data_IF_115222898926
#
_entry.id   IF_115222898926
#
_cell.length_a   1.000
_cell.length_b   1.000
_cell.length_c   1.000
_cell.angle_alpha   90.00
_cell.angle_beta   90.00
_cell.angle_gamma   90.00
#
_symmetry.space_group_name_H-M   'P 1'
#
loop_
_entity.id
_entity.type
_entity.pdbx_description
1 polymer ?
#
# COMPACT_ATOMS: atom_id res chain seq x y z
N UNK A 1 -2.72 -9.45 -2.23
CA UNK A 1 -3.44 -8.28 -2.03
C UNK A 1 -2.20 -7.77 -0.56
N UNK A 2 -2.44 -6.39 -0.78
CA UNK A 2 -1.57 -5.77 0.03
C UNK A 2 -1.52 -6.09 2.08
N UNK A 3 -0.59 -6.20 2.17
CA UNK A 3 -0.55 -6.45 3.96
C UNK A 3 -0.52 -5.44 4.96
N UNK A 4 -1.64 -5.06 5.92
CA UNK A 4 -2.00 -4.20 6.80
C UNK A 4 -0.48 -3.90 7.73
N UNK A 5 0.05 -3.09 7.84
CA UNK A 5 1.56 -2.70 8.66
C UNK A 5 1.00 -2.33 9.82
N UNK A 6 0.43 -0.93 9.86
CA UNK A 6 -0.32 0.05 11.15
C UNK A 6 -1.25 0.51 10.85
N UNK A 7 -1.89 1.03 11.90
CA UNK A 7 -3.22 1.89 11.78
C UNK A 7 -3.03 2.93 12.54
N UNK A 8 -3.27 3.87 11.84
CA UNK A 8 -3.27 5.07 12.83
C UNK A 8 -4.60 6.22 12.93
N UNK A 9 -5.05 6.42 14.26
CA UNK A 9 -6.48 6.89 14.40
C UNK A 9 -6.29 8.61 15.40
N UNK A 10 -6.25 9.53 15.16
CA UNK A 10 -5.74 10.81 15.15
C UNK A 10 -7.23 11.32 15.75
N UNK A 11 -7.59 12.42 17.03
CA UNK A 11 -8.68 13.11 17.35
C UNK A 11 -10.22 12.56 17.24
N UNK A 12 -10.41 11.01 17.33
CA UNK A 12 -11.63 10.33 17.16
C UNK A 12 -12.13 10.65 18.56
N UNK A 13 -13.45 10.80 19.25
CA UNK A 13 -14.18 10.96 20.33
C UNK A 13 -15.44 9.31 20.01
N UNK A 14 -15.27 8.40 21.56
CA UNK A 14 -16.22 7.20 21.35
C UNK A 14 -16.99 7.11 22.31
N UNK A 15 -17.38 6.32 22.87
CA UNK A 15 -18.44 5.57 24.01
C UNK A 15 -19.05 7.04 24.60
N UNK A 16 -19.90 7.71 23.47
CA UNK A 16 -21.20 8.68 23.80
C UNK A 16 -20.30 9.95 23.94
N UNK A 17 -18.90 9.71 23.21
CA UNK A 17 -18.36 11.41 24.27
C UNK A 17 -17.32 11.45 25.24
N UNK A 18 -17.46 10.23 26.21
CA UNK A 18 -16.76 10.29 27.25
C UNK A 18 -15.14 10.00 26.99
N UNK A 19 -14.56 9.31 26.07
CA UNK A 19 -13.58 8.81 25.93
C UNK A 19 -13.02 9.39 24.10
N UNK A 20 -11.93 9.06 24.23
CA UNK A 20 -11.06 9.92 23.26
C UNK A 20 -9.76 9.49 22.36
N UNK A 21 -10.08 8.56 21.54
CA UNK A 21 -8.47 8.28 20.96
C UNK A 21 -7.83 9.86 20.47
N UNK A 22 -6.90 10.08 21.10
CA UNK A 22 -6.12 11.30 20.82
C UNK A 22 -5.22 10.92 19.74
N UNK A 23 -4.43 10.12 19.54
CA UNK A 23 -3.24 10.09 18.92
C UNK A 23 -2.92 8.18 19.09
N UNK A 24 -3.87 7.60 18.40
CA UNK A 24 -3.62 5.51 18.81
C UNK A 24 -2.96 5.22 17.34
N UNK A 25 -2.28 4.51 17.35
CA UNK A 25 -1.65 3.28 16.46
C UNK A 25 -1.60 2.03 17.29
N UNK A 26 -2.17 1.01 15.99
CA UNK A 26 -1.90 -0.49 15.98
C UNK A 26 -1.49 -0.94 14.98
N UNK A 27 -0.47 -1.93 15.98
CA UNK A 27 1.01 -2.39 14.90
C UNK A 27 0.15 -3.79 14.61
N UNK A 28 0.27 -4.56 13.12
CA UNK A 28 -0.10 -5.42 13.03
C UNK A 28 1.40 -6.43 12.10
N UNK A 29 2.10 -5.64 11.88
CA UNK A 29 3.31 -6.16 11.79
C UNK A 29 3.18 -7.09 10.47
N UNK A 30 2.26 -6.89 9.52
CA UNK A 30 1.74 -7.52 8.33
C UNK A 30 1.23 -8.93 8.28
N UNK A 31 1.22 -9.46 10.20
CA UNK A 31 0.43 -10.64 10.68
C UNK A 31 -0.51 -10.39 10.79
N UNK A 32 -1.68 -11.71 10.87
CA UNK A 32 -2.43 -12.11 11.61
C UNK A 32 -2.81 -11.96 12.73
N UNK A 33 -3.33 -10.85 13.55
CA UNK A 33 -3.74 -10.21 14.65
C UNK A 33 -4.98 -9.82 15.38
N UNK A 34 -5.05 -10.73 16.17
CA UNK A 34 -6.31 -10.75 17.56
C UNK A 34 -6.00 -8.90 18.53
N UNK A 35 -6.60 -8.10 17.85
CA UNK A 35 -7.21 -7.37 19.11
C UNK A 35 -8.30 -7.30 20.10
N UNK A 36 -7.52 -7.28 21.88
CA UNK A 36 -9.01 -7.94 22.54
C UNK A 36 -8.92 -6.10 22.99
N UNK A 37 -10.16 -5.57 22.92
CA UNK A 37 -10.75 -4.52 23.38
C UNK A 37 -11.57 -4.68 24.50
N UNK A 38 -11.73 -4.07 25.61
CA UNK A 38 -12.67 -4.12 26.66
C UNK A 38 -14.16 -3.40 25.99
N UNK A 39 -15.45 -4.03 26.68
CA UNK A 39 -16.47 -3.30 26.14
C UNK A 39 -16.57 -1.83 26.40
N UNK A 40 -16.86 -0.95 25.50
CA UNK A 40 -16.94 0.53 25.13
C UNK A 40 -15.48 0.52 24.55
N UNK A 41 -15.05 0.10 24.78
CA UNK A 41 -13.30 0.74 24.04
C UNK A 41 -13.23 0.90 22.42
N UNK A 42 -14.25 0.85 21.55
CA UNK A 42 -14.20 1.58 20.82
C UNK A 42 -14.19 0.91 19.42
N UNK A 43 -14.33 -0.80 19.69
CA UNK A 43 -14.26 -2.01 18.17
C UNK A 43 -15.02 -1.39 17.32
N UNK A 44 -16.20 -1.28 17.32
CA UNK A 44 -16.81 -0.93 16.29
C UNK A 44 -16.62 0.33 15.57
N UNK A 45 -16.08 1.41 16.40
CA UNK A 45 -15.56 2.73 15.90
C UNK A 45 -14.41 2.60 14.90
N UNK A 46 -13.06 2.14 15.63
CA UNK A 46 -11.70 1.73 14.93
C UNK A 46 -12.20 0.73 13.86
N UNK A 47 -13.06 -0.20 13.67
CA UNK A 47 -13.65 -0.72 12.66
C UNK A 47 -14.37 0.29 11.47
N UNK A 48 -15.05 0.66 12.05
CA UNK A 48 -15.67 2.02 11.10
C UNK A 48 -14.18 3.32 10.36
N UNK A 49 -13.44 3.08 10.92
CA UNK A 49 -12.58 4.36 10.81
C UNK A 49 -11.29 3.68 9.62
N UNK A 50 -11.51 2.43 10.02
CA UNK A 50 -10.28 1.41 9.10
C UNK A 50 -11.05 1.33 7.94
N UNK A 51 -12.83 0.94 8.04
CA UNK A 51 -12.96 0.96 6.98
C UNK A 51 -13.34 2.47 5.51
N UNK A 52 -13.23 3.59 6.58
CA UNK A 52 -13.25 4.92 5.57
C UNK A 52 -12.14 4.97 4.63
N UNK A 53 -10.62 4.02 4.55
CA UNK A 53 -9.28 3.91 4.34
C UNK A 53 -10.04 2.71 3.18
N UNK A 54 -10.78 2.34 2.47
CA UNK A 54 -11.06 1.21 1.56
C UNK A 54 -12.51 1.94 1.13
N UNK A 55 -13.94 2.11 1.84
CA UNK A 55 -14.72 2.39 1.48
C UNK A 55 -15.06 3.65 1.95
N UNK A 56 -14.76 5.25 1.35
CA UNK A 56 -14.92 6.51 1.84
C UNK A 56 -16.27 6.36 1.94
N UNK A 57 -16.28 7.62 3.21
CA UNK A 57 -17.95 7.73 3.60
C UNK A 57 -19.11 6.50 3.88
N UNK A 58 -18.59 5.29 4.32
CA UNK A 58 -19.56 4.44 4.63
C UNK A 58 -20.02 4.02 6.10
N UNK A 59 -20.61 3.76 6.42
CA UNK A 59 -21.80 3.06 7.73
C UNK A 59 -21.54 2.13 8.21
N UNK A 60 -21.33 1.65 9.27
CA UNK A 60 -21.71 -0.20 9.76
C UNK A 60 -22.63 -0.03 10.95
N UNK A 61 -23.24 1.12 11.28
CA UNK A 61 -24.73 1.35 12.19
C UNK A 61 -25.22 2.34 11.84
N UNK A 62 -25.95 2.64 11.36
CA UNK A 62 -26.93 4.16 11.23
C UNK A 62 -27.18 4.70 12.25
N UNK A 63 -26.82 4.30 13.79
CA UNK A 63 -27.21 4.91 14.83
C UNK A 63 -25.74 5.62 15.26
N UNK A 64 -24.52 5.64 14.69
CA UNK A 64 -22.82 5.60 14.51
C UNK A 64 -22.59 6.51 14.00
N UNK A 65 -23.21 7.47 13.17
CA UNK A 65 -22.62 8.21 11.55
C UNK A 65 -21.34 9.06 12.07
N UNK A 66 -20.58 8.88 11.12
CA UNK A 66 -19.28 9.54 10.82
C UNK A 66 -19.38 11.17 11.93
N UNK A 67 -20.34 11.79 12.00
CA UNK A 67 -20.51 13.26 12.17
C UNK A 67 -20.49 13.19 13.98
N UNK A 68 -20.97 11.95 14.19
CA UNK A 68 -20.80 12.19 16.20
C UNK A 68 -19.24 11.65 16.65
N UNK A 69 -18.41 11.69 15.46
CA UNK A 69 -16.84 11.30 15.85
C UNK A 69 -15.83 12.29 16.48
N UNK A 70 -16.44 13.37 15.89
CA UNK A 70 -15.90 14.69 16.20
C UNK A 70 -16.09 15.53 17.58
N UNK A 71 -15.14 15.99 18.38
CA UNK A 71 -15.02 16.07 19.38
C UNK A 71 -15.89 17.54 19.28
N UNK A 72 -16.35 17.99 20.17
CA UNK A 72 -17.36 19.38 20.58
C UNK A 72 -16.34 20.27 20.88
N UNK A 73 -16.61 21.68 20.00
CA UNK A 73 -15.58 22.65 20.31
C UNK A 73 -14.72 22.98 18.93
N UNK A 74 -14.35 24.01 18.90
CA UNK A 74 -13.56 25.20 17.72
C UNK A 74 -13.51 24.19 16.22
N UNK A 75 -14.25 25.02 15.20
CA UNK A 75 -14.89 24.85 14.02
C UNK A 75 -13.62 23.78 12.90
N UNK A 76 -12.90 23.92 13.44
CA UNK A 76 -11.24 22.85 12.82
C UNK A 76 -10.89 21.84 13.27
N UNK A 77 -11.50 21.44 14.09
CA UNK A 77 -11.05 19.47 14.22
C UNK A 77 -11.57 18.76 13.30
N UNK A 78 -10.49 18.33 13.13
CA UNK A 78 -10.40 17.06 11.94
C UNK A 78 -10.26 15.61 12.63
N UNK A 79 -10.94 14.71 12.14
CA UNK A 79 -10.81 13.21 12.84
C UNK A 79 -9.71 12.63 11.41
N UNK A 80 -8.58 11.56 12.05
CA UNK A 80 -8.15 10.92 10.84
C UNK A 80 -8.20 9.66 11.28
N UNK A 81 -8.39 8.77 10.17
CA UNK A 81 -7.67 7.51 10.21
C UNK A 81 -6.88 6.86 8.91
N UNK A 82 -5.77 6.77 9.32
CA UNK A 82 -4.35 5.93 8.32
C UNK A 82 -4.48 4.84 8.56
N UNK A 83 -4.32 4.16 7.60
CA UNK A 83 -3.93 2.58 7.44
C UNK A 83 -2.15 2.35 6.24
N UNK A 84 -1.62 2.14 6.82
CA UNK A 84 -0.63 1.65 6.34
C UNK A 84 -0.45 0.27 5.98
N UNK A 85 -0.32 0.17 4.51
CA UNK A 85 0.23 -1.31 3.85
C UNK A 85 1.46 -1.76 3.57
N UNK A 86 2.01 -3.04 3.32
CA UNK A 86 3.15 -3.58 2.86
C UNK A 86 2.78 -4.00 0.86
N UNK A 87 3.00 -3.56 0.67
CA UNK A 87 2.84 -3.96 -0.75
C UNK A 87 3.57 -5.11 -1.31
N UNK A 88 2.70 -5.61 -2.36
CA UNK A 88 2.63 -7.46 -2.35
C UNK A 88 4.08 -6.66 -3.89
N UNK A 89 4.91 -7.54 -3.50
CA UNK A 89 6.03 -6.89 -4.61
C UNK A 89 5.58 -6.67 -6.26
N UNK A 90 4.73 -7.16 -6.93
CA UNK A 90 3.90 -6.95 -8.04
C UNK A 90 3.43 -5.90 -7.81
N UNK A 91 3.37 -4.62 -7.31
CA UNK A 91 3.00 -3.65 -6.55
C UNK A 91 3.70 -2.29 -6.63
N UNK A 92 4.93 -2.69 -6.29
CA UNK A 92 6.51 -1.94 -5.68
C UNK A 92 6.61 -1.63 -7.23
N UNK A 93 5.87 -0.24 -7.50
CA UNK A 93 6.99 0.89 -8.31
C UNK A 93 7.99 1.64 -8.02
N UNK A 94 9.06 1.87 -8.56
CA UNK A 94 9.92 2.77 -8.31
C UNK A 94 10.57 2.74 -7.41
N UNK A 95 10.40 0.81 -6.55
CA UNK A 95 10.92 0.56 -5.03
C UNK A 95 10.50 1.38 -4.23
N UNK A 96 8.72 1.20 -4.09
CA UNK A 96 8.20 1.84 -3.25
C UNK A 96 7.20 0.51 -2.33
N UNK A 97 7.78 0.41 -1.26
CA UNK A 97 7.27 -1.11 -0.65
C UNK A 97 6.06 -0.75 0.45
N UNK A 98 5.86 0.53 0.97
CA UNK A 98 4.74 1.02 1.53
C UNK A 98 3.87 1.47 0.81
N UNK A 99 2.86 1.99 1.13
CA UNK A 99 1.89 2.82 0.69
C UNK A 99 0.73 3.31 2.12
N UNK A 100 1.06 4.51 2.72
CA UNK A 100 -0.29 4.49 3.49
C UNK A 100 -1.73 5.39 2.51
N UNK A 101 -2.23 4.58 2.95
CA UNK A 101 -3.71 4.88 2.93
C UNK A 101 -3.95 6.35 4.06
N UNK A 102 -4.73 7.60 4.06
CA UNK A 102 -5.33 8.58 4.96
C UNK A 102 -6.59 8.55 4.51
N UNK A 103 -7.58 8.88 5.57
CA UNK A 103 -9.19 9.63 5.37
C UNK A 103 -8.77 10.51 6.48
N UNK A 104 -8.69 12.00 5.39
CA UNK A 104 -9.02 13.28 6.87
C UNK A 104 -10.89 13.62 6.04
N UNK A 105 -11.33 14.07 7.53
CA UNK A 105 -12.58 14.62 7.39
C UNK A 105 -12.65 15.75 8.76
N UNK A 106 -13.71 16.63 8.55
CA UNK A 106 -14.24 17.95 9.17
C UNK A 106 -15.57 17.90 9.21
N UNK A 107 -16.37 18.49 9.99
CA UNK A 107 -17.88 18.95 10.21
C UNK A 107 -17.75 20.30 8.82
N UNK A 108 -18.98 19.70 8.12
CA UNK A 108 -18.98 21.16 7.09
C UNK A 108 -19.77 21.85 7.78
N UNK A 109 -19.10 23.54 7.08
CA UNK A 109 -20.11 24.61 7.73
C UNK A 109 -21.63 24.25 7.61
N UNK A 110 -22.44 23.99 8.73
CA UNK A 110 -23.98 24.23 8.41
C UNK A 110 -24.09 25.77 7.84
N UNK A 111 -24.87 25.87 7.12
CA UNK A 111 -25.64 26.80 6.97
C UNK A 111 -26.10 27.40 8.21
N UNK A 112 -25.44 27.65 9.43
CA UNK A 112 -26.56 27.86 10.44
C UNK A 112 -26.16 29.41 11.20
N UNK A 113 -25.53 30.61 10.11
CA UNK A 113 -25.61 32.05 10.44
C UNK A 113 -25.91 32.85 9.35
N UNK A 114 -27.63 32.75 9.12
CA UNK A 114 -28.53 33.80 8.38
C UNK A 114 -30.07 33.06 8.47
N UNK A 115 -30.63 33.59 9.49
CA UNK A 115 -31.76 33.64 9.76
C UNK A 115 -32.59 33.39 11.16
N UNK A 116 -32.51 34.51 12.00
CA UNK A 116 -33.22 35.14 13.43
C UNK A 116 -34.28 35.19 12.78
N UNK A 117 -35.79 34.27 11.93
CA UNK A 117 -37.16 34.57 12.62
C UNK A 117 -37.65 33.43 12.36
N UNK A 118 -38.79 33.17 13.40
CA UNK A 118 -39.08 31.88 14.17
C UNK A 118 -40.11 31.44 13.21
N UNK A 119 -39.87 30.31 13.03
CA UNK A 119 -40.60 29.16 12.52
C UNK A 119 -40.09 28.06 12.79
N UNK A 120 -40.84 26.92 14.06
CA UNK A 120 -40.79 25.58 14.04
C UNK A 120 -40.76 25.05 12.51
N UNK A 121 -39.35 24.30 12.31
CA UNK A 121 -39.82 23.45 11.00
C UNK A 121 -38.77 22.63 11.62
N UNK A 122 -39.21 21.57 11.85
CA UNK A 122 -38.73 19.76 12.60
C UNK A 122 -38.05 19.33 10.70
N UNK A 123 -36.85 19.97 10.98
CA UNK A 123 -36.00 18.85 10.53
C UNK A 123 -34.42 19.45 10.64
N UNK A 124 -34.03 18.44 11.75
CA UNK A 124 -32.38 18.08 12.44
C UNK A 124 -32.04 18.36 10.72
N UNK A 125 -30.92 19.56 10.84
CA UNK A 125 -29.91 19.65 9.90
C UNK A 125 -28.83 18.49 9.82
N UNK A 126 -28.86 17.87 9.15
CA UNK A 126 -27.90 16.91 8.67
C UNK A 126 -26.41 17.16 8.54
N UNK A 127 -25.52 17.54 9.51
CA UNK A 127 -24.23 18.38 9.59
C UNK A 127 -23.34 17.69 8.16
N UNK A 128 -23.14 17.92 6.94
CA UNK A 128 -22.51 17.38 5.72
C UNK A 128 -20.99 17.20 6.59
N UNK A 129 -20.76 16.01 6.09
CA UNK A 129 -19.14 15.78 6.81
C UNK A 129 -18.15 16.42 4.82
N UNK A 130 -17.30 17.02 5.44
CA UNK A 130 -16.01 17.26 4.34
C UNK A 130 -15.01 16.49 4.73
N UNK A 131 -14.38 15.41 3.66
CA UNK A 131 -13.80 14.46 3.90
C UNK A 131 -12.69 14.65 2.63
N UNK A 132 -11.75 14.28 2.61
CA UNK A 132 -10.58 14.00 1.27
C UNK A 132 -9.85 12.38 1.74
N UNK A 133 -9.82 11.91 0.58
CA UNK A 133 -8.48 10.87 0.76
C UNK A 133 -7.11 10.67 0.07
N UNK A 134 -6.40 10.17 1.03
CA UNK A 134 -5.06 10.52 0.51
C UNK A 134 -4.14 9.24 0.50
N UNK A 135 -2.79 8.85 -0.56
CA UNK A 135 -2.34 8.31 -0.32
C UNK A 135 -0.67 8.74 -0.57
N UNK A 136 0.15 7.91 0.78
CA UNK A 136 1.36 8.29 0.69
C UNK A 136 2.63 7.38 0.58
N UNK A 137 3.06 7.43 -0.75
CA UNK A 137 4.00 6.22 -1.09
C UNK A 137 5.59 6.50 -0.13
N UNK A 138 6.41 5.38 0.31
CA UNK A 138 7.49 5.34 0.76
C UNK A 138 8.42 4.09 1.01
N UNK A 139 9.61 4.02 0.36
CA UNK A 139 10.47 3.31 0.27
C UNK A 139 10.88 2.63 1.83
N UNK A 140 10.84 3.26 3.00
CA UNK A 140 11.18 3.02 4.70
C UNK A 140 10.67 3.75 5.45
N UNK A 141 10.68 3.26 6.67
CA UNK A 141 9.47 4.41 7.53
C UNK A 141 11.06 5.21 7.65
N UNK A 142 10.04 6.72 7.82
CA UNK A 142 10.82 8.10 8.29
C UNK A 142 10.18 9.26 8.79
N UNK A 143 10.10 10.46 8.65
CA UNK A 143 9.55 11.22 8.56
C UNK A 143 8.13 11.50 8.59
N UNK A 144 7.54 10.95 7.50
CA UNK A 144 6.21 10.70 6.74
C UNK A 144 5.66 9.54 6.64
N UNK A 145 6.55 8.79 7.61
CA UNK A 145 5.58 7.16 7.25
C UNK A 145 4.38 7.48 8.51
N UNK A 146 3.36 6.80 8.59
CA UNK A 146 2.16 6.66 9.26
C UNK A 146 2.28 7.29 10.70
N UNK A 147 3.00 6.78 11.70
CA UNK A 147 3.57 7.08 12.74
C UNK A 147 3.89 8.68 12.59
N UNK A 148 4.53 9.19 12.07
CA UNK A 148 5.63 10.64 11.55
C UNK A 148 5.24 11.49 11.37
N UNK A 149 3.89 11.26 10.45
CA UNK A 149 3.23 12.21 9.78
C UNK A 149 3.12 13.53 11.16
N UNK A 150 2.91 14.57 10.88
CA UNK A 150 2.68 15.35 11.67
C UNK A 150 1.20 15.98 11.43
N UNK A 151 0.92 14.87 12.43
CA UNK A 151 -0.78 15.47 12.79
C UNK A 151 -1.32 16.19 13.75
N UNK A 152 0.16 16.27 14.56
CA UNK A 152 -0.09 17.09 16.13
C UNK A 152 1.50 17.46 16.03
N UNK A 153 1.60 18.53 15.97
CA UNK A 153 3.00 19.33 16.15
C UNK A 153 2.75 20.53 17.36
N UNK A 154 4.02 20.14 17.85
CA UNK A 154 3.79 21.22 19.32
C UNK A 154 2.55 21.38 20.40
N UNK A 155 1.58 20.21 20.54
CA UNK A 155 0.33 20.36 20.95
C UNK A 155 -1.00 20.44 20.30
N UNK A 156 -0.54 21.35 18.95
CA UNK A 156 -1.95 21.62 17.85
C UNK A 156 -1.81 20.92 17.32
N UNK A 157 -3.25 20.73 16.26
CA UNK A 157 -3.38 19.93 15.58
C UNK A 157 -3.42 20.46 14.03
N UNK A 158 -2.62 19.55 13.02
CA UNK A 158 -3.29 20.07 12.04
C UNK A 158 -4.80 20.23 11.62
N UNK A 159 -5.08 21.63 10.92
CA UNK A 159 -6.51 21.44 10.19
C UNK A 159 -6.41 20.87 8.93
N UNK A 160 -7.72 20.95 8.10
CA UNK A 160 -8.13 19.90 6.83
C UNK A 160 -7.39 20.81 5.80
N UNK A 161 -7.22 22.16 5.82
CA UNK A 161 -6.15 22.66 4.74
C UNK A 161 -5.30 23.18 5.13
N UNK A 162 -4.63 23.19 6.21
CA UNK A 162 -3.00 22.52 6.90
C UNK A 162 -2.23 21.18 6.56
N UNK A 163 -3.09 20.19 6.49
CA UNK A 163 -2.60 19.09 5.97
C UNK A 163 -2.46 18.55 4.60
N UNK A 164 -3.76 19.28 3.81
CA UNK A 164 -4.23 19.16 2.62
C UNK A 164 -3.07 20.15 1.58
N UNK A 165 -2.44 20.77 2.32
CA UNK A 165 -1.11 22.25 1.84
C UNK A 165 0.08 21.31 2.27
N UNK A 166 0.22 20.68 3.24
CA UNK A 166 1.53 19.80 3.85
C UNK A 166 1.65 18.49 2.89
N UNK A 167 0.63 18.21 2.58
CA UNK A 167 0.27 17.15 1.21
C UNK A 167 1.10 17.54 0.34
N UNK A 168 0.71 17.89 -0.19
CA UNK A 168 1.10 19.28 -1.46
C UNK A 168 2.71 19.79 -1.43
N UNK A 169 2.92 19.68 -0.67
CA UNK A 169 4.20 20.24 -0.45
C UNK A 169 5.19 18.97 -0.23
N UNK A 170 4.59 17.93 0.28
CA UNK A 170 5.53 16.59 0.18
C UNK A 170 5.52 16.25 -0.96
N UNK A 171 4.68 16.53 -1.97
CA UNK A 171 4.57 15.88 -3.26
C UNK A 171 5.94 16.28 -4.19
N UNK A 172 5.98 17.77 -4.00
CA UNK A 172 7.06 19.02 -4.13
C UNK A 172 8.35 18.54 -3.97
N UNK A 173 8.45 18.13 -2.97
CA UNK A 173 9.96 17.75 -2.13
C UNK A 173 10.54 16.23 -2.80
N UNK A 174 10.59 15.88 -3.68
CA UNK A 174 11.14 14.96 -3.68
C UNK A 174 10.76 13.75 -4.17
N UNK A 175 11.97 12.85 -4.31
CA UNK A 175 11.93 11.33 -4.70
C UNK A 175 11.67 10.18 -3.84
N UNK A 176 11.88 11.07 -2.67
CA UNK A 176 11.16 10.09 -1.25
C UNK A 176 9.91 9.23 -1.11
N UNK A 177 9.36 10.40 -1.30
CA UNK A 177 7.85 10.60 -1.24
C UNK A 177 7.10 10.96 -2.51
N UNK A 178 6.08 9.65 -2.58
CA UNK A 178 4.97 10.11 -3.75
C UNK A 178 3.74 9.93 -3.23
N UNK A 179 2.73 11.46 -3.37
CA UNK A 179 1.50 11.40 -2.59
C UNK A 179 0.71 11.95 -3.66
N UNK A 180 -0.85 11.16 -3.48
CA UNK A 180 -1.85 11.45 -4.02
C UNK A 180 -2.95 11.79 -3.21
N UNK A 181 -3.75 13.13 -3.67
CA UNK A 181 -4.94 13.52 -3.20
C UNK A 181 -6.07 13.48 -3.81
N UNK A 182 -7.23 13.15 -3.46
CA UNK A 182 -8.47 12.70 -3.83
C UNK A 182 -9.65 13.13 -3.07
N UNK A 183 -10.24 14.10 -3.55
CA UNK A 183 -11.59 14.88 -3.19
C UNK A 183 -12.58 14.53 -3.68
N UNK A 184 -12.58 13.00 -4.92
CA UNK A 184 -13.31 12.03 -5.13
C UNK A 184 -13.49 10.76 -4.81
N UNK A 185 -14.51 10.22 -4.34
CA UNK A 185 -14.61 8.64 -3.57
C UNK A 185 -14.59 8.08 -4.88
N UNK A 186 -14.55 8.16 -5.60
CA UNK A 186 -14.72 7.23 -7.07
C UNK A 186 -12.95 7.14 -7.99
N UNK A 187 -12.33 8.80 -8.06
CA UNK A 187 -11.05 8.74 -8.36
C UNK A 187 -10.19 7.98 -7.16
N UNK A 188 -10.26 7.79 -5.88
CA UNK A 188 -9.51 7.26 -4.98
C UNK A 188 -9.80 5.55 -5.01
N UNK A 189 -11.00 5.27 -4.96
CA UNK A 189 -11.25 3.62 -5.21
C UNK A 189 -11.04 3.31 -6.40
N UNK A 190 -10.83 3.68 -7.47
CA UNK A 190 -10.35 3.65 -8.62
C UNK A 190 -8.46 3.52 -8.47
N UNK A 191 -7.95 4.38 -8.02
CA UNK A 191 -6.43 4.49 -7.47
C UNK A 191 -6.15 3.56 -6.99
N UNK A 192 -6.64 2.88 -5.51
CA UNK A 192 -6.47 1.78 -4.53
C UNK A 192 -6.44 0.70 -5.22
N UNK A 193 -7.67 0.47 -5.92
CA UNK A 193 -7.91 -0.92 -6.63
C UNK A 193 -6.73 -1.30 -7.57
N UNK A 194 -6.14 -0.61 -8.22
CA UNK A 194 -4.63 -0.49 -9.23
C UNK A 194 -3.53 -1.44 -8.02
N UNK A 195 -3.80 -1.21 -6.88
CA UNK A 195 -3.04 -1.85 -5.61
C UNK A 195 -3.32 -2.94 -5.12
N UNK A 196 -4.41 -3.44 -5.50
CA UNK A 196 -4.96 -4.92 -4.71
C UNK A 196 -5.92 -4.43 -4.20
N UNK A 197 -6.32 -3.24 -3.87
CA UNK A 197 -7.72 -2.87 -2.53
C UNK A 197 -8.74 -2.72 -3.48
N UNK A 198 -9.65 -3.68 -3.18
CA UNK A 198 -11.02 -3.47 -4.29
C UNK A 198 -11.99 -3.34 -3.43
N UNK A 199 -13.02 -2.51 -3.99
CA UNK A 199 -14.27 -2.08 -3.37
C UNK A 199 -14.95 -2.87 -2.64
N UNK A 200 -15.27 -3.91 -3.91
CA UNK A 200 -16.07 -5.26 -3.74
C UNK A 200 -15.63 -5.98 -2.52
N UNK A 201 -14.62 -6.26 -2.41
CA UNK A 201 -14.58 -7.17 -1.12
C UNK A 201 -14.60 -6.55 -0.08
N UNK A 202 -14.34 -5.44 0.43
CA UNK A 202 -14.41 -4.42 1.33
C UNK A 202 -15.81 -3.83 1.89
N UNK A 203 -16.41 -4.26 0.85
CA UNK A 203 -18.29 -3.76 0.82
C UNK A 203 -18.23 -5.32 1.56
N UNK A 204 -18.30 -6.63 1.23
CA UNK A 204 -18.79 -7.65 1.75
C UNK A 204 -18.18 -8.03 2.98
N UNK A 205 -16.71 -7.32 3.57
CA UNK A 205 -16.50 -7.27 5.15
C UNK A 205 -16.90 -6.12 5.92
N UNK A 206 -17.67 -5.52 5.12
CA UNK A 206 -18.66 -4.44 5.82
C UNK A 206 -19.99 -4.97 5.45
N UNK A 207 -20.40 -6.01 5.22
CA UNK A 207 -22.06 -6.07 5.47
C UNK A 207 -21.81 -7.25 6.26
N UNK A 208 -20.75 -8.02 6.61
CA UNK A 208 -20.28 -8.97 7.36
C UNK A 208 -20.66 -8.01 8.29
N UNK A 209 -20.09 -6.54 8.93
CA UNK A 209 -19.69 -6.24 10.17
C UNK A 209 -21.25 -5.42 10.66
N UNK A 210 -21.93 -5.14 9.45
CA UNK A 210 -23.13 -4.57 10.07
C UNK A 210 -24.51 -5.70 10.92
N UNK A 211 -24.03 -6.89 10.43
CA UNK A 211 -24.58 -8.04 10.98
C UNK A 211 -23.97 -8.46 12.39
N UNK A 212 -23.53 -7.65 13.02
CA UNK A 212 -22.93 -8.38 14.43
C UNK A 212 -21.21 -9.26 14.09
N UNK A 213 -21.12 -9.44 12.68
CA UNK A 213 -19.80 -10.30 12.64
C UNK A 213 -20.39 -11.68 12.08
N UNK A 214 -22.01 -11.93 11.73
CA UNK A 214 -22.77 -13.14 11.65
C UNK A 214 -22.32 -13.11 9.82
N UNK A 215 -21.32 -14.27 9.54
CA UNK A 215 -21.18 -14.02 8.31
C UNK A 215 -22.37 -15.40 7.46
N UNK A 216 -23.33 -15.84 8.08
CA UNK A 216 -23.72 -16.58 7.97
C UNK A 216 -24.97 -16.16 7.51
N UNK A 217 -25.39 -15.13 8.84
CA UNK A 217 -26.59 -14.15 8.55
C UNK A 217 -26.70 -13.19 7.29
N UNK A 218 -25.07 -12.99 6.70
CA UNK A 218 -24.70 -11.82 5.56
C UNK A 218 -25.23 -12.35 4.64
N UNK A 219 -24.84 -14.19 4.40
CA UNK A 219 -25.05 -14.35 3.44
C UNK A 219 -26.45 -15.07 3.08
N UNK A 220 -26.84 -15.69 3.94
CA UNK A 220 -28.43 -15.79 3.73
C UNK A 220 -29.70 -14.83 3.76
N UNK A 221 -29.45 -13.38 4.02
CA UNK A 221 -29.82 -12.35 3.82
C UNK A 221 -30.14 -11.63 2.60
N UNK A 222 -29.14 -11.95 2.23
CA UNK A 222 -28.19 -11.11 0.80
C UNK A 222 -28.17 -12.25 -0.75
N UNK A 223 -28.44 -13.37 -0.24
CA UNK A 223 -28.10 -14.61 -1.70
C UNK A 223 -29.15 -15.68 -0.91
N UNK A 224 -30.44 -15.93 -1.60
CA UNK A 224 -30.88 -17.01 -1.14
C UNK A 224 -30.72 -18.08 -1.66
N UNK A 225 -29.73 -17.84 -2.63
CA UNK A 225 -29.30 -19.68 -2.92
C UNK A 225 -27.68 -19.71 -3.50
N UNK A 226 -26.76 -20.72 -3.31
CA UNK A 226 -25.63 -20.76 -3.79
C UNK A 226 -25.11 -20.17 -5.24
N UNK A 227 -26.24 -20.11 -6.21
CA UNK A 227 -26.32 -19.50 -7.60
C UNK A 227 -26.21 -18.26 -7.30
N UNK A 228 -27.16 -17.46 -6.43
CA UNK A 228 -26.86 -15.71 -6.03
C UNK A 228 -25.51 -15.20 -5.82
N UNK A 229 -25.14 -16.43 -5.23
CA UNK A 229 -23.82 -15.95 -4.57
C UNK A 229 -22.26 -16.38 -5.63
N UNK A 230 -22.54 -16.73 -6.51
CA UNK A 230 -21.66 -17.41 -7.81
C UNK A 230 -22.24 -16.29 -8.81
N UNK A 231 -23.49 -15.47 -9.01
CA UNK A 231 -23.38 -15.06 -9.99
C UNK A 231 -23.13 -13.62 -9.33
N UNK A 232 -23.72 -12.99 -8.26
CA UNK A 232 -23.67 -11.76 -8.05
C UNK A 232 -22.59 -11.28 -7.09
N UNK A 233 -21.61 -12.03 -6.69
CA UNK A 233 -20.45 -12.11 -6.00
C UNK A 233 -19.37 -12.57 -6.55
N UNK A 234 -19.16 -13.70 -6.91
CA UNK A 234 -18.28 -14.13 -7.44
C UNK A 234 -18.01 -13.44 -8.99
N UNK A 235 -18.87 -13.79 -10.02
CA UNK A 235 -18.51 -13.08 -11.10
C UNK A 235 -18.56 -11.70 -11.30
N UNK A 236 -19.44 -10.92 -10.47
CA UNK A 236 -19.44 -9.41 -10.27
C UNK A 236 -17.45 -9.23 -10.11
N UNK A 237 -17.00 -9.88 -9.20
CA UNK A 237 -15.69 -9.64 -8.59
C UNK A 237 -14.72 -10.12 -9.62
N UNK A 238 -14.49 -11.57 -10.24
CA UNK A 238 -13.78 -11.42 -11.01
C UNK A 238 -13.71 -10.63 -12.27
N UNK A 239 -15.29 -10.06 -12.70
CA UNK A 239 -15.30 -8.76 -13.56
C UNK A 239 -14.88 -7.64 -12.99
N UNK A 240 -14.96 -7.45 -12.03
CA UNK A 240 -14.31 -5.74 -11.81
C UNK A 240 -12.72 -6.20 -11.60
N UNK A 241 -12.32 -6.94 -11.27
CA UNK A 241 -10.65 -7.35 -10.65
C UNK A 241 -10.20 -7.62 -11.97
N UNK A 242 -10.84 -8.10 -12.95
CA UNK A 242 -9.91 -8.00 -14.34
C UNK A 242 -10.26 -7.06 -15.56
N UNK A 243 -10.99 -6.71 -15.35
CA UNK A 243 -11.10 -5.33 -16.05
C UNK A 243 -11.36 -3.76 -15.62
N UNK A 244 -11.22 -3.33 -13.83
CA UNK A 244 -11.41 -2.52 -13.17
C UNK A 244 -12.01 -1.80 -13.59
N UNK A 245 -13.15 -2.35 -13.88
CA UNK A 245 -14.08 -1.32 -14.20
C UNK A 245 -15.64 -1.53 -13.68
N UNK A 246 -16.49 -0.68 -12.76
CA UNK A 246 -17.49 -1.10 -12.45
C UNK A 246 -18.88 -1.25 -13.69
N UNK A 247 -19.21 -2.17 -13.32
CA UNK A 247 -20.33 -2.91 -14.71
C UNK A 247 -21.59 -1.94 -13.70
N UNK A 248 -21.89 -1.01 -13.70
CA UNK A 248 -23.48 -1.20 -13.47
C UNK A 248 -24.48 -1.86 -14.17
N UNK A 249 -24.55 -2.84 -13.09
CA UNK A 249 -26.08 -3.68 -13.89
C UNK A 249 -27.59 -2.87 -14.02
N UNK A 250 -27.95 -2.09 -14.92
CA UNK A 250 -29.18 -1.67 -14.98
C UNK A 250 -29.33 -2.30 -15.91
N UNK A 251 -30.88 -3.05 -15.67
CA UNK A 251 -31.41 -4.13 -16.55
C UNK A 251 -32.13 -3.66 -18.42
N UNK A 252 -31.01 -3.58 -19.02
CA UNK A 252 -31.49 -3.31 -20.41
C UNK A 252 -30.96 -4.09 -21.49
N UNK A 253 -31.54 -5.14 -22.12
CA UNK A 253 -30.96 -6.17 -23.00
C UNK A 253 -29.85 -4.75 -24.18
N UNK A 254 -30.11 -4.06 -24.25
CA UNK A 254 -29.16 -3.34 -25.08
C UNK A 254 -27.88 -2.76 -24.97
N UNK A 255 -27.63 -2.42 -23.71
CA UNK A 255 -26.48 -2.59 -22.94
C UNK A 255 -25.60 -3.96 -22.48
N UNK A 256 -25.66 -4.89 -22.90
CA UNK A 256 -25.56 -6.53 -22.77
C UNK A 256 -24.59 -6.91 -23.98
N UNK A 257 -25.43 -5.98 -25.17
CA UNK A 257 -24.65 -6.33 -26.64
C UNK A 257 -23.33 -5.34 -26.88
N UNK A 258 -23.58 -3.97 -25.92
CA UNK A 258 -22.36 -2.58 -25.94
C UNK A 258 -21.18 -3.45 -25.32
N UNK A 259 -21.59 -4.10 -23.69
CA UNK A 259 -20.61 -4.68 -22.98
C UNK A 259 -20.05 -5.85 -23.40
N UNK A 260 -20.22 -6.48 -23.78
CA UNK A 260 -19.80 -7.80 -24.83
C UNK A 260 -19.02 -7.03 -26.14
N UNK A 261 -19.28 -6.21 -27.24
CA UNK A 261 -18.08 -5.23 -27.56
C UNK A 261 -17.18 -4.59 -27.09
N UNK A 262 -17.44 -3.51 -26.02
CA UNK A 262 -16.56 -2.96 -25.23
C UNK A 262 -15.33 -3.90 -24.60
N UNK A 263 -15.98 -5.43 -24.06
CA UNK A 263 -15.26 -6.40 -23.71
C UNK A 263 -14.18 -6.99 -24.66
N UNK A 264 -14.71 -7.40 -26.00
CA UNK A 264 -13.80 -7.56 -26.94
C UNK A 264 -12.62 -6.57 -27.39
N UNK A 265 -13.52 -5.07 -27.56
CA UNK A 265 -12.11 -4.29 -28.06
C UNK A 265 -11.07 -4.16 -26.69
N UNK A 266 -11.70 -4.36 -25.27
CA UNK A 266 -10.46 -4.72 -24.20
C UNK A 266 -9.75 -5.94 -24.21
N UNK A 267 -10.16 -6.76 -25.12
CA UNK A 267 -9.18 -8.20 -25.31
C UNK A 267 -8.42 -8.02 -26.18
N UNK A 268 -8.96 -7.10 -27.14
CA UNK A 268 -7.63 -6.64 -28.07
C UNK A 268 -6.67 -5.86 -27.70
N UNK A 269 -6.90 -5.01 -26.88
CA UNK A 269 -5.59 -4.08 -26.14
C UNK A 269 -5.11 -4.86 -25.08
N UNK A 270 -5.76 -5.63 -24.51
CA UNK A 270 -5.02 -6.73 -23.33
C UNK A 270 -4.08 -7.55 -24.29
N UNK A 271 -4.43 -7.55 -25.54
CA UNK A 271 -3.57 -8.44 -26.31
C UNK A 271 -2.52 -7.80 -26.90
N UNK A 272 -2.32 -6.70 -27.33
CA UNK A 272 -1.54 -5.84 -27.31
C UNK A 272 -0.69 -5.05 -26.66
N UNK A 273 -1.41 -4.96 -25.14
CA UNK A 273 -0.30 -4.37 -23.87
C UNK A 273 0.35 -5.87 -23.58
N UNK A 274 0.12 -6.91 -23.83
CA UNK A 274 0.90 -8.55 -23.42
C UNK A 274 1.92 -8.38 -24.37
N UNK A 275 1.43 -8.02 -25.70
CA UNK A 275 3.08 -8.06 -26.79
C UNK A 275 3.86 -7.19 -26.27
N UNK A 276 3.30 -5.76 -26.04
CA UNK A 276 4.39 -4.89 -25.17
C UNK A 276 4.89 -5.28 -23.94
N UNK A 277 4.46 -6.23 -23.27
CA UNK A 277 5.31 -6.57 -22.18
C UNK A 277 6.43 -7.44 -22.19
N UNK A 278 5.97 -7.89 -22.95
CA UNK A 278 7.19 -9.23 -23.97
C UNK A 278 8.37 -8.47 -24.43
N UNK A 279 7.60 -6.96 -24.85
CA UNK A 279 9.10 -6.40 -25.71
C UNK A 279 9.39 -5.43 -24.21
N UNK A 280 8.87 -4.89 -23.36
CA UNK A 280 9.48 -4.61 -22.05
C UNK A 280 10.19 -5.43 -21.19
N UNK A 281 9.89 -6.53 -20.87
CA UNK A 281 10.71 -7.76 -20.26
C UNK A 281 12.36 -8.07 -20.87
N UNK A 282 11.87 -7.97 -22.06
CA UNK A 282 13.27 -8.19 -23.13
C UNK A 282 14.18 -7.17 -22.96
N UNK A 283 13.58 -5.45 -22.78
CA UNK A 283 14.40 -4.42 -22.59
C UNK A 283 14.83 -4.29 -21.12
N UNK A 284 14.70 -5.02 -20.08
CA UNK A 284 14.74 -5.49 -18.89
C UNK A 284 15.77 -6.08 -18.68
N UNK A 285 15.49 -7.48 -19.37
CA UNK A 285 16.62 -8.25 -19.21
C UNK A 285 18.05 -7.99 -20.34
N UNK A 286 17.89 -6.85 -21.23
CA UNK A 286 18.96 -6.39 -21.70
C UNK A 286 19.50 -5.62 -20.39
N UNK A 287 18.77 -4.62 -20.10
CA UNK A 287 19.54 -3.99 -19.15
C UNK A 287 19.75 -4.00 -17.60
N UNK A 288 19.38 -5.49 -17.36
CA UNK A 288 19.84 -5.87 -16.10
C UNK A 288 21.17 -6.56 -16.28
N UNK A 289 21.33 -7.00 -17.65
CA UNK A 289 22.83 -7.83 -18.23
C UNK A 289 23.62 -6.82 -18.36
N UNK A 290 23.19 -5.45 -19.15
CA UNK A 290 24.65 -4.01 -18.90
C UNK A 290 24.61 -3.87 -17.40
N UNK A 291 23.72 -3.76 -16.69
CA UNK A 291 23.85 -3.35 -14.91
C UNK A 291 25.09 -4.77 -14.25
N UNK A 292 25.16 -5.55 -14.84
CA UNK A 292 25.50 -6.95 -14.30
C UNK A 292 27.09 -6.68 -14.89
N UNK A 293 27.04 -6.11 -16.38
CA UNK A 293 28.84 -6.08 -16.57
C UNK A 293 28.92 -4.58 -16.05
N UNK A 294 28.64 -3.49 -16.15
CA UNK A 294 28.98 -2.05 -14.91
C UNK A 294 29.53 -2.45 -13.38
N UNK A 295 28.67 -3.59 -12.94
CA UNK A 295 28.68 -3.74 -11.44
C UNK A 295 30.01 -4.61 -11.42
N UNK A 296 30.36 -5.48 -12.57
CA UNK A 296 31.56 -5.98 -12.77
C UNK A 296 32.73 -5.04 -12.92
N UNK A 297 32.56 -4.00 -13.65
CA UNK A 297 33.51 -2.83 -14.56
C UNK A 297 33.66 -2.31 -12.64
N UNK A 298 32.87 -1.96 -12.84
CA UNK A 298 32.75 -1.41 -11.28
C UNK A 298 33.85 -1.72 -10.19
N UNK A 299 33.62 -3.27 -9.71
CA UNK A 299 34.23 -4.14 -9.16
C UNK A 299 35.87 -4.13 -9.14
N UNK A 300 35.73 -4.52 -10.70
CA UNK A 300 37.53 -4.13 -11.23
C UNK A 300 38.34 -2.95 -11.35
N UNK A 301 37.41 -1.82 -11.32
CA UNK A 301 38.14 -0.38 -11.22
C UNK A 301 38.05 -0.10 -9.70
N UNK A 302 37.52 -0.72 -8.62
CA UNK A 302 37.73 -0.23 -7.73
C UNK A 302 38.67 -1.47 -7.08
N UNK A 303 39.24 -2.93 -7.61
CA UNK A 303 39.87 -3.08 -7.18
C UNK A 303 41.47 -2.87 -7.50
N UNK A 304 41.37 -2.38 -8.83
CA UNK A 304 42.66 -1.64 -9.47
C UNK A 304 43.09 -0.59 -8.79
N UNK A 305 41.60 0.61 -8.16
CA UNK A 305 42.27 1.63 -7.17
C UNK A 305 42.93 1.10 -5.89
N UNK A 306 42.23 -0.12 -5.29
CA UNK A 306 42.82 -0.94 -4.24
C UNK A 306 44.61 -1.28 -4.40
N UNK A 307 44.15 -1.97 -5.44
CA UNK A 307 45.63 -2.13 -5.87
C UNK A 307 46.66 -1.12 -5.91
N UNK A 308 46.59 -0.06 -6.32
CA UNK A 308 47.46 1.03 -7.03
C UNK A 308 47.43 1.92 -5.18
N UNK A 309 46.21 1.92 -4.40
CA UNK A 309 46.39 2.43 -3.24
C UNK A 309 47.66 1.06 -2.29
N UNK A 310 47.23 -0.12 -2.42
CA UNK A 310 48.33 -0.71 -1.93
C UNK A 310 49.76 -0.79 -2.20
N UNK A 311 50.05 -0.48 -3.28
CA UNK A 311 51.15 -0.47 -4.48
C UNK A 311 51.90 0.68 -3.64
N UNK A 312 51.28 1.78 -3.75
CA UNK A 312 51.67 3.15 -3.45
C UNK A 312 51.69 3.31 -1.59
N UNK A 313 51.49 2.51 -0.98
CA UNK A 313 51.51 2.27 0.44
C UNK A 313 52.60 1.29 0.87
N UNK A 314 52.87 0.10 0.13
CA UNK A 314 54.02 -0.86 -0.16
C UNK A 314 55.30 0.53 -0.68
N UNK A 315 55.14 1.31 -1.81
CA UNK A 315 56.16 1.95 -1.83
C UNK A 315 56.41 2.67 -0.40
N UNK A 316 55.40 3.73 0.06
CA UNK A 316 56.13 4.57 0.60
C UNK A 316 56.40 3.51 2.48
N UNK A 317 55.72 2.42 2.63
CA UNK A 317 56.60 1.67 3.60
C UNK A 317 57.74 1.58 3.34
N UNK A 318 58.11 0.97 1.87
CA UNK A 318 60.09 0.48 1.44
C UNK A 318 60.63 1.92 1.26
N UNK A 319 59.84 3.18 1.14
CA UNK A 319 60.74 3.90 1.41
C UNK A 319 61.10 4.09 2.89
N UNK A 320 60.27 4.47 3.76
CA UNK A 320 60.26 4.19 5.01
C UNK A 320 61.18 3.13 5.47
N UNK A 321 61.00 2.67 5.49
CA UNK A 321 62.11 1.32 5.62
C UNK A 321 63.36 1.68 5.23
N UNK A 322 63.49 2.29 4.42
CA UNK A 322 64.97 2.84 3.59
C UNK A 322 65.59 3.53 4.50
N UNK A 323 64.57 4.77 5.04
CA UNK A 323 65.13 5.67 5.51
C UNK A 323 65.11 5.71 7.32
N UNK A 324 65.05 4.59 7.83
CA UNK A 324 64.97 4.07 9.20
C UNK A 324 65.02 2.65 9.81
N UNK A 325 66.48 2.63 9.21
CA UNK A 325 66.96 1.45 9.94
C UNK A 325 67.37 1.78 11.29
N UNK A 326 66.56 1.15 11.89
CA UNK A 326 67.76 0.01 13.15
C UNK A 326 66.65 0.46 14.56
N UNK A 327 66.03 0.78 15.52
CA UNK A 327 65.93 -0.06 16.27
C UNK A 327 64.82 0.33 17.27
N UNK A 328 63.49 0.82 16.53
CA UNK A 328 62.28 0.44 17.23
C UNK A 328 61.47 -0.43 16.74
N UNK A 329 61.46 -1.09 15.58
CA UNK A 329 60.63 -1.94 14.49
C UNK A 329 60.32 -3.02 14.99
N UNK A 330 61.35 -3.98 16.47
CA UNK A 330 61.01 -5.11 16.85
C UNK A 330 58.99 -5.53 17.99
N UNK A 331 59.02 -3.96 18.42
CA UNK A 331 57.82 -4.40 19.47
C UNK A 331 56.80 -3.69 18.55
N UNK A 332 57.01 -3.05 17.88
CA UNK A 332 55.39 -2.14 16.77
C UNK A 332 55.11 -3.21 15.82
N UNK A 333 56.10 -4.32 15.19
CA UNK A 333 55.79 -5.30 14.09
C UNK A 333 54.45 -6.47 14.87
N UNK A 334 55.15 -6.86 16.07
CA UNK A 334 53.85 -7.43 16.46
C UNK A 334 52.86 -6.66 17.21
N UNK A 335 52.41 -5.60 17.02
CA UNK A 335 51.05 -5.03 17.73
C UNK A 335 50.36 -4.69 16.22
N UNK A 336 51.12 -4.30 15.34
CA UNK A 336 50.67 -3.93 13.81
C UNK A 336 50.14 -5.50 13.36
N UNK A 337 50.52 -6.28 13.53
CA UNK A 337 50.50 -7.54 13.03
C UNK A 337 49.04 -8.00 13.48
N UNK A 338 49.07 -8.04 14.98
CA UNK A 338 47.73 -7.79 15.92
C UNK A 338 46.46 -7.58 15.08
N UNK A 339 46.91 -6.10 14.73
CA UNK A 339 45.80 -5.14 14.59
C UNK A 339 45.10 -5.79 13.51
N UNK A 340 46.05 -6.23 12.56
CA UNK A 340 45.50 -6.52 11.04
C UNK A 340 44.92 -7.79 11.44
N UNK A 341 45.45 -8.67 11.52
CA UNK A 341 44.44 -9.82 12.11
C UNK A 341 43.40 -9.37 12.67
N UNK A 342 43.40 -8.81 13.42
CA UNK A 342 41.44 -8.23 13.92
C UNK A 342 40.71 -7.58 13.06
N UNK A 343 41.37 -6.65 12.51
CA UNK A 343 40.75 -6.17 11.07
C UNK A 343 40.51 -7.08 10.36
N UNK A 344 40.89 -7.56 9.89
CA UNK A 344 40.93 -8.76 8.81
C UNK A 344 39.61 -9.98 9.49
N UNK A 345 39.85 -10.46 10.64
CA UNK A 345 38.87 -10.68 10.95
C UNK A 345 37.32 -10.43 11.32
N UNK A 346 37.08 -8.79 11.36
CA UNK A 346 35.60 -8.16 11.43
C UNK A 346 35.38 -7.91 10.11
N UNK A 347 36.57 -7.77 8.98
CA UNK A 347 35.92 -7.57 7.41
C UNK A 347 35.51 -8.78 6.73
N UNK A 348 36.11 -9.82 7.46
CA UNK A 348 35.30 -11.07 6.62
C UNK A 348 34.46 -11.67 7.81
N UNK A 349 33.98 -11.29 8.76
CA UNK A 349 32.57 -11.46 9.27
C UNK A 349 31.74 -10.04 8.56
N UNK A 350 32.02 -9.03 8.44
CA UNK A 350 31.32 -7.80 7.60
C UNK A 350 30.94 -8.36 5.91
N UNK A 351 31.89 -8.85 5.41
CA UNK A 351 31.07 -9.40 4.01
C UNK A 351 30.58 -10.76 3.90
N UNK A 352 31.11 -11.51 4.97
CA UNK A 352 30.08 -12.81 5.27
C UNK A 352 28.19 -12.14 5.75
N UNK A 353 28.19 -11.33 6.38
CA UNK A 353 27.01 -10.64 6.80
C UNK A 353 26.46 -10.17 5.98
N UNK A 354 26.87 -9.60 4.90
CA UNK A 354 26.49 -8.95 3.26
C UNK A 354 26.19 -9.92 2.38
N UNK A 355 27.05 -10.88 2.09
CA UNK A 355 26.54 -12.01 1.32
C UNK A 355 25.68 -12.81 2.13
N UNK A 356 25.06 -12.97 2.89
CA UNK A 356 24.20 -13.77 3.82
C UNK A 356 23.15 -12.69 3.50
N UNK A 357 23.02 -11.62 3.56
CA UNK A 357 21.66 -11.01 3.82
C UNK A 357 21.10 -10.92 1.82
N UNK A 358 22.03 -10.69 1.07
CA UNK A 358 21.84 -10.48 -0.56
C UNK A 358 21.53 -12.01 -0.87
N UNK A 359 22.19 -13.09 -0.33
CA UNK A 359 21.37 -14.41 -0.58
C UNK A 359 20.15 -14.69 -0.02
N UNK A 360 19.55 -14.36 1.67
CA UNK A 360 18.20 -14.29 1.31
C UNK A 360 17.48 -13.47 0.83
N UNK A 361 17.90 -12.59 0.51
CA UNK A 361 17.12 -10.93 -0.29
C UNK A 361 16.83 -12.11 -1.70
N UNK A 362 18.13 -12.78 -2.35
CA UNK A 362 17.48 -13.17 -3.85
C UNK A 362 16.76 -14.54 -3.69
N UNK A 363 16.65 -15.47 -2.39
CA UNK A 363 16.16 -16.33 -2.28
C UNK A 363 14.78 -16.11 -1.91
N UNK A 364 13.91 -15.24 -1.78
CA UNK A 364 13.39 -14.41 -1.85
C UNK A 364 12.56 -13.94 -2.70
N UNK A 365 13.46 -13.27 -3.84
CA UNK A 365 12.98 -12.56 -5.49
C UNK A 365 12.89 -14.29 -6.29
N UNK A 366 13.44 -15.07 -5.39
CA UNK A 366 13.39 -16.34 -6.77
C UNK A 366 11.68 -17.02 -6.61
N UNK A 367 11.63 -17.09 -4.63
CA UNK A 367 10.42 -17.55 -4.87
C UNK A 367 9.49 -17.05 -5.10
N UNK A 368 8.90 -15.63 -5.33
CA UNK A 368 8.03 -14.76 -5.47
C UNK A 368 8.26 -15.20 -7.08
N UNK A 369 9.25 -15.32 -7.70
CA UNK A 369 9.22 -15.58 -9.35
C UNK A 369 8.67 -16.96 -9.61
N UNK A 370 9.06 -18.12 -8.66
CA UNK A 370 8.90 -19.39 -9.10
C UNK A 370 6.74 -19.01 -8.63
N UNK A 371 6.32 -18.52 -7.60
CA UNK A 371 5.32 -18.09 -7.04
C UNK A 371 4.22 -17.39 -8.49
N UNK A 372 4.91 -16.42 -8.96
CA UNK A 372 4.23 -15.73 -9.94
C UNK A 372 4.30 -16.32 -10.98
N UNK A 373 5.03 -17.37 -11.75
CA UNK A 373 5.22 -18.07 -13.11
C UNK A 373 4.58 -19.56 -12.58
N UNK A 374 3.85 -20.05 -11.74
CA UNK A 374 2.46 -21.02 -11.18
C UNK A 374 1.52 -20.04 -11.49
N UNK A 375 1.08 -19.02 -10.70
CA UNK A 375 -0.07 -18.48 -10.99
C UNK A 375 -0.39 -17.88 -12.44
N UNK A 376 0.80 -17.87 -13.34
CA UNK A 376 0.61 -17.40 -15.03
C UNK A 376 0.34 -18.73 -15.74
N UNK A 377 1.03 -19.93 -15.43
CA UNK A 377 0.82 -20.79 -15.40
C UNK A 377 -0.93 -21.48 -15.79
N UNK A 378 -1.40 -21.38 -14.46
CA UNK A 378 -2.65 -21.72 -14.06
C UNK A 378 -3.34 -20.52 -14.46
N UNK A 379 -2.86 -19.63 -15.11
CA UNK A 379 -3.47 -18.34 -15.69
C UNK A 379 -4.09 -18.83 -17.31
N UNK A 380 -3.17 -19.18 -17.97
CA UNK A 380 -2.83 -19.37 -18.89
C UNK A 380 -3.51 -21.12 -19.17
N UNK A 381 -3.59 -22.11 -18.26
CA UNK A 381 -4.36 -22.71 -18.77
C UNK A 381 -5.90 -22.67 -18.28
N UNK A 382 -6.60 -21.84 -17.74
CA UNK A 382 -7.84 -21.43 -17.53
C UNK A 382 -8.13 -20.87 -18.41
N UNK A 383 -7.16 -19.84 -19.58
CA UNK A 383 -7.68 -19.40 -20.66
C UNK A 383 -7.66 -20.54 -21.97
N UNK A 384 -6.64 -21.56 -21.70
CA UNK A 384 -6.89 -22.16 -22.81
C UNK A 384 -8.16 -22.83 -22.72
N UNK A 385 -8.71 -23.33 -21.77
CA UNK A 385 -10.33 -24.31 -21.34
C UNK A 385 -11.17 -23.39 -21.93
N UNK A 386 -11.16 -22.05 -21.09
CA UNK A 386 -12.21 -21.16 -21.96
C UNK A 386 -11.89 -20.92 -23.13
N UNK A 387 -10.80 -21.28 -24.05
CA UNK A 387 -10.73 -21.08 -25.59
C UNK A 387 -11.27 -22.48 -25.37
N UNK A 388 -11.28 -23.27 -24.95
CA UNK A 388 -11.56 -24.84 -25.70
C UNK A 388 -13.10 -24.66 -25.59
N UNK A 389 -13.75 -24.64 -24.67
CA UNK A 389 -15.59 -24.07 -24.04
C UNK A 389 -15.91 -23.08 -25.19
N UNK A 390 -15.15 -21.67 -25.58
CA UNK A 390 -15.63 -21.29 -26.74
C UNK A 390 -15.73 -21.58 -27.85
N UNK A 391 -14.99 -22.65 -28.23
CA UNK A 391 -14.85 -23.17 -29.35
C UNK A 391 -16.05 -24.11 -29.51
N UNK A 392 -16.31 -25.05 -28.70
CA UNK A 392 -16.95 -25.85 -28.59
C UNK A 392 -18.60 -25.28 -28.60
N UNK A 393 -18.58 -23.80 -28.11
CA UNK A 393 -20.02 -23.35 -27.96
C UNK A 393 -20.24 -22.97 -29.49
N UNK A 394 -19.33 -22.20 -30.21
CA UNK A 394 -19.36 -21.90 -32.09
C UNK A 394 -19.82 -23.12 -32.52
N UNK A 395 -18.99 -24.44 -32.19
CA UNK A 395 -19.55 -25.25 -32.78
C UNK A 395 -20.69 -26.31 -32.61
N UNK A 396 -21.87 -25.64 -31.54
CA UNK A 396 -22.59 -26.23 -31.13
C UNK A 396 -23.75 -24.81 -31.64
N UNK A 397 -23.22 -24.22 -32.25
CA UNK A 397 -24.17 -22.82 -32.93
C UNK A 397 -24.57 -22.83 -34.25
N UNK A 398 -23.66 -23.89 -34.70
CA UNK A 398 -23.98 -24.31 -36.29
C UNK A 398 -24.60 -25.94 -36.40
N UNK A 399 -25.01 -25.66 -35.20
CA UNK A 399 -26.09 -26.93 -35.54
C UNK A 399 -27.53 -26.28 -35.24
#
# INVERSE_FOLDING_TARGET
>A
MPQINRIRVNNVKYNFGTQVYDDFVMRFNCQNTIYDLANGGGKSLLMLLLMQNMLPNCTLDDKQPIEKLFRQGSGNTCIHSLVEWKLDPCYQKDGFRFMTTGFCARKGRGTDDENQDGQEQTATPTASVEYFNYCIFYREFGDNDIKNLPLVSNGERITYNGLKAYLRDLEKGGYKYVVKIFDRKGDYQSFISNYGIYESAWEIVRGINKTEGHVRTYFESNYKTSRKVVEDLLIEEIIQKSFNNKLSVDNDEGMMAQTLMDIKDKLVELSKKHSQLGAYDSQIAAIDSFKEYLSTYEAFYNRKEEIEKQLYDLLLVAMRESDKKDKELKSQDDLITKMYDELAHEKEAIAVAEVMSEKNSMAGVESLVNETRKALELKNAAIEEARGKLSLMESAGDY
#
